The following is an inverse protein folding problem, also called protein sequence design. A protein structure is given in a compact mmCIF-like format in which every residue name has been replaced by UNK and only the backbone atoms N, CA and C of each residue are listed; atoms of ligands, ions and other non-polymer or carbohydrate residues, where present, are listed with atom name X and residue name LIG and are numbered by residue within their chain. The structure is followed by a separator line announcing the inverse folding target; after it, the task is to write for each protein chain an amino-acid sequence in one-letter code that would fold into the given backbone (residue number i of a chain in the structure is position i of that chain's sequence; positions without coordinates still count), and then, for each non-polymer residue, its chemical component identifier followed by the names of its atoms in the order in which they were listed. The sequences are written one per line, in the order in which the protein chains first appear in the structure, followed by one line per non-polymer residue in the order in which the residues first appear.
data_IF_359119022275
#
_entry.id   IF_359119022275
#
_cell.length_a   1.000
_cell.length_b   1.000
_cell.length_c   1.000
_cell.angle_alpha   90.00
_cell.angle_beta   90.00
_cell.angle_gamma   90.00
#
_symmetry.space_group_name_H-M   'P 1'
#
loop_
_entity.id
_entity.type
_entity.pdbx_description
1 polymer ?
#
# COMPACT_ATOMS: atom_id res chain seq x y z
N UNK A 1 -36.34 39.57 -24.17
CA UNK A 1 -36.37 40.08 -22.73
C UNK A 1 -35.31 38.35 -22.47
N UNK A 2 -35.75 37.40 -22.59
CA UNK A 2 -35.60 35.71 -21.99
C UNK A 2 -34.18 35.43 -21.95
N UNK A 3 -33.83 35.67 -22.85
CA UNK A 3 -32.51 35.15 -23.14
C UNK A 3 -31.04 35.65 -21.94
N UNK A 4 -31.19 36.41 -21.61
CA UNK A 4 -30.64 37.44 -20.70
C UNK A 4 -30.35 36.98 -18.93
N UNK A 5 -31.54 36.13 -18.68
CA UNK A 5 -31.43 36.03 -17.70
C UNK A 5 -30.62 34.35 -17.20
N UNK A 6 -30.45 33.70 -18.41
CA UNK A 6 -29.79 32.60 -18.08
C UNK A 6 -28.34 32.19 -17.83
N UNK A 7 -27.19 33.52 -17.96
CA UNK A 7 -25.93 33.51 -17.83
C UNK A 7 -25.56 34.37 -16.46
N UNK A 8 -26.40 35.03 -15.82
CA UNK A 8 -26.31 35.77 -14.74
C UNK A 8 -25.89 34.94 -13.14
N UNK A 9 -27.05 33.92 -13.23
CA UNK A 9 -27.55 33.10 -12.35
C UNK A 9 -26.29 32.16 -12.26
N UNK A 10 -25.52 31.92 -13.40
CA UNK A 10 -24.48 30.91 -13.74
C UNK A 10 -23.17 31.67 -13.02
N UNK A 11 -22.94 32.75 -13.06
CA UNK A 11 -21.23 33.40 -12.86
C UNK A 11 -21.46 33.45 -11.29
N UNK A 12 -22.52 33.90 -11.01
CA UNK A 12 -23.09 33.94 -8.99
C UNK A 12 -22.69 32.45 -8.98
N UNK A 13 -23.20 31.61 -9.19
CA UNK A 13 -23.40 30.43 -8.26
C UNK A 13 -21.59 29.35 -8.79
N UNK A 14 -21.53 30.09 -10.07
CA UNK A 14 -19.94 29.46 -10.66
C UNK A 14 -19.22 29.95 -9.33
N UNK A 15 -19.56 31.52 -9.27
CA UNK A 15 -18.31 32.24 -8.29
C UNK A 15 -18.41 31.42 -6.55
N UNK A 16 -19.34 31.03 -6.31
CA UNK A 16 -19.80 30.20 -5.00
C UNK A 16 -19.29 29.28 -4.87
N UNK A 17 -19.34 28.15 -6.06
CA UNK A 17 -18.73 26.89 -5.72
C UNK A 17 -17.21 27.44 -5.89
N UNK A 18 -17.22 28.14 -6.39
CA UNK A 18 -15.09 28.30 -6.37
C UNK A 18 -14.75 28.67 -5.04
N UNK A 19 -15.13 29.47 -4.80
CA UNK A 19 -15.42 29.92 -3.10
C UNK A 19 -15.72 28.47 -1.91
N UNK A 20 -16.59 27.96 -2.37
CA UNK A 20 -16.41 26.48 -1.78
C UNK A 20 -15.37 25.48 -1.51
N UNK A 21 -14.77 25.93 -2.83
CA UNK A 21 -13.51 24.65 -2.99
C UNK A 21 -12.68 24.88 -2.13
N UNK A 22 -12.21 23.96 -0.97
CA UNK A 22 -10.69 23.82 -0.29
C UNK A 22 -10.18 23.01 -1.31
N UNK A 23 -8.78 23.23 -1.24
CA UNK A 23 -7.96 22.25 -1.72
C UNK A 23 -7.64 21.50 -1.08
N UNK A 24 -7.70 21.39 -0.23
CA UNK A 24 -6.92 20.22 0.90
C UNK A 24 -5.59 19.66 0.73
N UNK A 25 -4.77 20.83 0.44
CA UNK A 25 -3.10 20.85 0.11
C UNK A 25 -2.77 19.76 1.18
N UNK A 26 -3.31 20.01 2.17
CA UNK A 26 -2.45 19.79 3.59
C UNK A 26 -2.88 18.09 3.62
N UNK A 27 -4.36 17.30 3.68
CA UNK A 27 -4.55 16.22 3.47
C UNK A 27 -3.57 15.36 2.15
N UNK A 28 -3.97 16.35 1.14
CA UNK A 28 -3.26 15.66 0.15
C UNK A 28 -1.45 15.46 0.72
N UNK A 29 -1.10 16.47 1.09
CA UNK A 29 0.77 16.13 1.25
C UNK A 29 0.42 14.91 2.37
N UNK A 30 -0.22 15.03 3.74
CA UNK A 30 -0.43 14.08 4.59
C UNK A 30 -0.28 12.56 3.64
N UNK A 31 -1.08 12.26 3.01
CA UNK A 31 -1.35 10.72 2.18
C UNK A 31 -0.55 10.92 1.18
N UNK A 32 0.06 11.17 0.93
CA UNK A 32 1.01 11.77 -0.39
C UNK A 32 2.41 11.37 0.28
N UNK A 33 2.77 11.63 1.54
CA UNK A 33 4.46 11.24 2.56
C UNK A 33 3.93 10.01 3.46
N UNK A 34 2.92 9.56 3.53
CA UNK A 34 2.45 8.46 4.67
C UNK A 34 2.04 7.35 3.85
N UNK A 35 1.06 7.07 2.60
CA UNK A 35 0.54 5.89 2.13
C UNK A 35 1.75 5.56 0.58
N UNK A 36 1.60 4.47 0.23
CA UNK A 36 2.10 4.09 -1.30
C UNK A 36 1.19 3.88 -2.20
N UNK A 37 1.56 4.44 -3.32
CA UNK A 37 0.74 4.23 -4.56
C UNK A 37 -0.16 3.39 -4.54
N UNK A 38 0.34 2.71 -4.30
CA UNK A 38 -0.31 0.81 -4.48
C UNK A 38 -0.52 0.05 -3.02
N UNK A 39 -1.30 0.95 -2.18
CA UNK A 39 -1.48 0.10 -1.13
C UNK A 39 -1.95 -1.72 -1.53
N UNK A 40 -1.56 -2.67 -0.20
CA UNK A 40 -2.10 -3.99 -0.41
C UNK A 40 -3.69 -3.63 0.14
N UNK A 41 -4.16 -5.10 -0.16
CA UNK A 41 -5.80 -5.54 -0.20
C UNK A 41 -6.28 -5.38 1.44
N UNK A 42 -4.95 -5.80 1.89
CA UNK A 42 -5.22 -6.04 3.98
C UNK A 42 -4.39 -5.46 4.52
N UNK A 43 -4.50 -4.92 5.82
CA UNK A 43 -3.64 -4.33 6.41
C UNK A 43 -2.56 -5.32 7.19
N UNK A 44 -3.01 -6.75 7.10
CA UNK A 44 -2.62 -7.78 7.57
C UNK A 44 -1.18 -7.96 7.10
N UNK A 45 -0.95 -7.92 4.93
CA UNK A 45 0.00 -7.97 4.52
C UNK A 45 1.49 -6.65 5.40
N UNK A 46 1.17 -5.57 5.49
CA UNK A 46 2.05 -4.84 5.81
C UNK A 46 2.14 -4.09 4.58
N UNK A 47 3.64 -3.39 4.25
CA UNK A 47 3.73 -2.43 3.13
C UNK A 47 2.82 -1.55 2.47
N UNK A 48 2.28 -0.92 3.57
CA UNK A 48 1.12 0.14 3.54
C UNK A 48 1.89 1.81 3.31
N UNK A 49 2.68 1.92 4.55
CA UNK A 49 3.60 2.97 4.55
C UNK A 49 4.47 3.28 3.67
N UNK A 50 4.56 4.30 3.19
CA UNK A 50 6.13 5.20 2.02
C UNK A 50 7.28 5.18 3.05
N UNK A 51 8.46 4.40 2.92
CA UNK A 51 9.79 4.63 3.12
C UNK A 51 10.19 6.32 4.21
N UNK A 52 10.81 6.67 4.78
CA UNK A 52 10.65 7.65 5.04
C UNK A 52 9.67 8.81 5.98
N UNK A 53 8.74 7.79 5.79
CA UNK A 53 7.57 8.67 6.62
C UNK A 53 7.67 8.64 8.37
N UNK A 54 8.44 7.61 8.98
CA UNK A 54 8.64 7.09 10.27
C UNK A 54 9.88 5.97 10.53
N UNK A 55 10.79 6.69 10.87
CA UNK A 55 12.23 6.27 11.11
C UNK A 55 12.34 4.95 12.09
N UNK A 56 11.25 4.69 13.20
CA UNK A 56 11.02 3.33 13.78
C UNK A 56 10.30 2.36 12.39
N UNK A 57 9.59 2.86 11.79
CA UNK A 57 9.53 1.73 10.66
C UNK A 57 10.53 1.46 9.62
N UNK A 58 11.22 2.24 9.42
CA UNK A 58 12.55 2.52 8.62
C UNK A 58 13.80 1.28 9.17
N UNK A 59 13.76 1.59 10.01
CA UNK A 59 14.68 0.50 11.22
C UNK A 59 14.25 -0.57 11.23
N UNK A 60 13.07 -0.98 11.65
CA UNK A 60 12.36 -2.20 11.47
C UNK A 60 12.89 -3.15 10.38
N UNK A 61 11.79 -2.58 9.07
CA UNK A 61 12.11 -2.39 8.03
C UNK A 61 13.95 -2.72 7.62
N UNK A 62 14.59 -2.14 7.56
CA UNK A 62 16.25 -2.44 7.62
C UNK A 62 16.75 -3.63 8.43
N UNK A 63 16.57 -3.69 9.53
CA UNK A 63 16.62 -5.07 10.47
C UNK A 63 15.83 -6.71 9.37
N UNK A 64 15.25 -6.31 8.70
CA UNK A 64 14.88 -7.10 7.90
C UNK A 64 15.57 -7.83 6.67
N UNK A 65 15.80 -6.55 6.29
CA UNK A 65 16.62 -7.01 5.03
C UNK A 65 18.16 -7.61 5.42
N UNK A 66 18.79 -7.12 6.38
CA UNK A 66 20.10 -8.02 6.92
C UNK A 66 19.52 -9.12 7.37
N UNK A 67 18.63 -9.71 7.65
CA UNK A 67 18.12 -11.66 7.92
C UNK A 67 18.36 -12.04 6.19
N UNK A 68 17.52 -11.72 5.21
CA UNK A 68 18.13 -12.43 4.13
C UNK A 68 19.36 -12.91 3.81
N UNK A 69 20.48 -11.93 4.22
CA UNK A 69 22.01 -12.21 4.13
C UNK A 69 22.50 -13.22 5.14
N UNK A 70 21.38 -13.21 6.65
CA UNK A 70 21.84 -14.32 7.39
C UNK A 70 21.28 -15.69 6.40
N UNK A 71 20.12 -15.76 6.13
CA UNK A 71 19.54 -16.49 5.77
C UNK A 71 20.66 -17.47 4.47
N UNK A 72 20.56 -16.41 3.60
CA UNK A 72 22.03 -16.78 2.43
C UNK A 72 23.47 -17.48 2.79
N UNK A 73 23.70 -16.86 4.31
CA UNK A 73 24.63 -17.59 4.78
C UNK A 73 24.60 -18.49 5.11
N UNK A 74 23.44 -18.98 6.04
CA UNK A 74 22.97 -20.21 6.78
C UNK A 74 22.80 -21.45 5.32
N UNK A 75 22.62 -21.02 4.29
CA UNK A 75 22.50 -22.02 3.16
C UNK A 75 23.25 -22.25 2.58
N UNK A 76 24.82 -21.49 2.70
CA UNK A 76 26.06 -21.32 2.46
C UNK A 76 26.92 -22.60 3.23
N UNK A 77 26.89 -22.15 4.45
CA UNK A 77 27.43 -22.91 5.47
C UNK A 77 26.79 -24.54 5.43
N UNK A 78 25.18 -24.77 5.68
CA UNK A 78 24.88 -26.56 5.58
C UNK A 78 25.07 -27.15 4.58
N UNK A 79 25.28 -26.23 2.95
CA UNK A 79 26.06 -26.55 1.62
C UNK A 79 27.44 -27.40 1.95
N UNK A 80 27.93 -26.45 2.28
CA UNK A 80 29.76 -26.76 3.07
C UNK A 80 29.60 -27.80 4.17
N UNK A 81 28.89 -28.04 4.80
CA UNK A 81 28.79 -29.31 6.08
C UNK A 81 28.33 -30.34 5.48
N UNK A 82 27.94 -30.36 4.50
CA UNK A 82 26.94 -31.92 4.60
C UNK A 82 27.05 -32.13 3.14
N UNK A 83 27.81 -31.17 2.38
CA UNK A 83 28.37 -31.32 0.76
C UNK A 83 27.05 -31.55 0.08
N UNK A 84 25.49 -31.09 0.35
CA UNK A 84 24.96 -31.06 -0.73
C UNK A 84 24.80 -30.31 -1.67
N UNK A 85 24.85 -30.51 -3.16
CA UNK A 85 24.82 -29.34 -3.60
C UNK A 85 23.55 -28.58 -3.61
N UNK A 86 22.38 -29.57 -3.58
CA UNK A 86 21.29 -28.58 -4.17
C UNK A 86 20.21 -28.32 -2.70
N UNK A 87 21.09 -28.54 -1.52
CA UNK A 87 20.07 -27.62 -0.54
C UNK A 87 19.80 -26.25 -0.63
N UNK A 88 18.55 -25.97 -0.21
CA UNK A 88 17.86 -24.77 -0.44
C UNK A 88 17.44 -24.55 0.65
N UNK A 89 17.30 -22.95 1.04
CA UNK A 89 15.97 -22.83 2.25
C UNK A 89 15.19 -21.75 1.75
N UNK A 90 14.22 -22.30 1.93
CA UNK A 90 12.74 -21.90 1.66
C UNK A 90 11.86 -21.39 2.93
N UNK A 91 10.75 -21.12 2.47
CA UNK A 91 9.63 -20.05 3.24
C UNK A 91 7.76 -21.12 3.09
N UNK A 92 7.72 -21.44 4.04
CA UNK A 92 6.09 -21.79 3.67
C UNK A 92 5.33 -20.79 4.80
N UNK A 93 4.07 -20.24 4.18
CA UNK A 93 3.00 -19.85 5.79
C UNK A 93 2.99 -20.43 7.06
N UNK A 94 2.56 -21.43 6.34
CA UNK A 94 2.33 -23.17 7.72
C UNK A 94 3.23 -23.33 8.40
N UNK A 95 4.59 -23.65 7.92
CA UNK A 95 5.65 -24.42 8.43
C UNK A 95 6.77 -23.74 8.82
N UNK A 96 6.54 -22.37 8.45
CA UNK A 96 7.88 -21.37 8.31
C UNK A 96 9.22 -21.81 7.35
N UNK A 97 10.51 -21.06 8.31
CA UNK A 97 11.38 -21.36 7.42
C UNK A 97 12.03 -23.30 7.78
N UNK A 98 12.43 -23.63 6.06
CA UNK A 98 12.99 -25.00 6.35
C UNK A 98 14.44 -24.78 5.15
N UNK A 99 15.18 -26.02 5.12
CA UNK A 99 16.05 -26.53 4.53
C UNK A 99 15.71 -27.46 3.86
N UNK A 100 15.37 -27.83 2.57
CA UNK A 100 14.93 -28.71 1.64
C UNK A 100 16.04 -29.13 1.16
N UNK A 101 15.93 -31.00 1.24
CA UNK A 101 17.00 -32.04 0.61
C UNK A 101 16.19 -32.28 -0.14
N UNK A 102 16.97 -33.34 -1.39
CA UNK A 102 16.15 -34.02 -2.31
C UNK A 102 16.55 -35.63 -1.36
N UNK A 103 15.76 -36.33 -1.88
CA UNK A 103 15.77 -38.03 -1.67
C UNK A 103 17.37 -38.59 -1.70
N UNK A 104 17.98 -38.47 -2.65
CA UNK A 104 18.53 -38.72 -3.09
C UNK A 104 20.14 -38.51 -1.94
N UNK A 105 19.79 -37.36 -1.52
CA UNK A 105 21.15 -36.93 -0.38
C UNK A 105 20.75 -37.24 0.92
N UNK A 106 19.48 -37.95 1.46
CA UNK A 106 18.69 -38.10 2.62
C UNK A 106 19.81 -38.92 3.75
N UNK A 107 20.67 -39.34 3.16
CA UNK A 107 21.73 -40.17 4.22
C UNK A 107 23.06 -39.53 4.24
N UNK A 108 23.03 -37.82 3.93
CA UNK A 108 23.76 -37.51 3.85
C UNK A 108 23.95 -36.06 4.94
N UNK A 109 22.45 -35.86 5.26
CA UNK A 109 21.42 -35.65 6.33
C UNK A 109 22.18 -35.72 8.30
N UNK A 110 22.73 -34.63 8.61
CA UNK A 110 23.15 -34.98 9.80
C UNK A 110 21.79 -35.22 10.95
N UNK A 111 22.29 -35.72 12.09
CA UNK A 111 21.55 -35.99 13.03
C UNK A 111 20.41 -35.11 13.91
N UNK A 112 21.35 -33.53 13.68
CA UNK A 112 21.07 -32.80 14.05
C UNK A 112 20.19 -31.54 13.44
N UNK A 113 19.57 -32.22 12.62
CA UNK A 113 18.52 -31.72 11.46
C UNK A 113 17.65 -32.45 12.07
N UNK A 114 16.24 -31.86 12.63
CA UNK A 114 14.86 -32.18 12.83
C UNK A 114 14.01 -32.12 12.24
N UNK A 115 13.45 -33.13 11.49
CA UNK A 115 12.35 -33.49 10.12
C UNK A 115 11.32 -32.56 10.17
N UNK A 116 10.92 -32.11 9.54
CA UNK A 116 9.32 -30.87 9.35
C UNK A 116 8.29 -31.57 8.65
N UNK A 117 8.58 -31.66 7.48
CA UNK A 117 7.97 -32.86 6.30
C UNK A 117 8.60 -33.53 5.28
N UNK A 118 7.63 -34.79 4.96
CA UNK A 118 8.04 -35.33 3.67
C UNK A 118 7.15 -34.73 2.54
N UNK A 119 7.83 -34.93 1.56
CA UNK A 119 7.37 -34.68 0.10
C UNK A 119 8.04 -35.78 -0.66
N UNK A 120 7.03 -36.07 -2.01
CA UNK A 120 7.42 -36.91 -2.91
C UNK A 120 9.07 -37.24 -3.41
N UNK A 121 9.44 -35.94 -3.42
CA UNK A 121 10.88 -36.20 -3.76
C UNK A 121 11.84 -35.16 -3.24
N UNK A 122 11.77 -34.97 -1.87
CA UNK A 122 12.34 -34.69 -1.18
C UNK A 122 11.85 -34.30 0.30
N UNK A 123 12.47 -33.79 1.61
CA UNK A 123 12.42 -33.70 2.77
C UNK A 123 12.45 -32.22 3.32
N UNK A 124 12.06 -32.02 4.16
CA UNK A 124 12.30 -30.90 4.59
C UNK A 124 12.26 -30.94 6.03
N UNK A 125 13.32 -30.09 6.47
CA UNK A 125 14.08 -30.08 7.98
C UNK A 125 14.32 -28.78 8.90
N UNK A 126 14.32 -28.53 9.72
CA UNK A 126 14.98 -27.52 10.52
C UNK A 126 16.30 -27.14 11.28
N UNK A 127 16.76 -26.56 11.41
CA UNK A 127 18.17 -26.25 12.00
C UNK A 127 17.99 -25.83 13.69
N UNK A 128 18.56 -25.66 14.34
CA UNK A 128 18.56 -24.60 15.61
C UNK A 128 18.59 -23.02 15.13
N UNK A 129 20.05 -23.39 14.24
CA UNK A 129 20.18 -21.60 13.70
C UNK A 129 18.96 -21.00 12.90
N UNK A 130 18.33 -22.15 12.07
CA UNK A 130 17.41 -21.25 11.10
C UNK A 130 15.74 -21.18 11.94
N UNK A 131 15.75 -21.94 12.96
CA UNK A 131 14.85 -21.74 13.99
C UNK A 131 14.99 -20.12 14.49
N UNK A 132 15.93 -19.87 15.18
CA UNK A 132 16.28 -18.63 16.03
C UNK A 132 16.56 -17.00 14.83
N UNK A 133 16.88 -17.31 13.90
CA UNK A 133 16.87 -16.51 12.99
C UNK A 133 15.11 -16.54 12.61
N UNK A 134 14.61 -17.26 12.16
CA UNK A 134 13.36 -17.05 12.17
C UNK A 134 12.49 -16.69 12.60
N UNK A 135 12.75 -17.14 14.31
CA UNK A 135 11.40 -16.14 15.50
C UNK A 135 12.16 -14.96 15.61
N UNK A 136 13.29 -14.42 15.30
CA UNK A 136 13.70 -12.99 15.04
C UNK A 136 12.99 -12.32 13.72
N UNK A 137 12.61 -12.94 12.56
CA UNK A 137 12.66 -11.97 11.20
C UNK A 137 10.62 -12.31 11.41
N UNK A 138 10.25 -13.20 11.83
CA UNK A 138 8.75 -12.98 12.54
C UNK A 138 8.55 -12.16 13.53
N UNK A 139 9.49 -11.94 14.79
CA UNK A 139 9.24 -10.78 15.36
C UNK A 139 9.32 -9.71 14.86
N UNK A 140 10.38 -9.43 14.20
CA UNK A 140 10.56 -7.58 12.96
C UNK A 140 9.21 -7.91 12.90
N UNK A 141 8.92 -8.95 11.65
CA UNK A 141 7.99 -9.04 10.76
C UNK A 141 6.47 -8.51 11.64
N UNK A 142 6.02 -8.78 12.69
CA UNK A 142 5.15 -8.74 13.22
C UNK A 142 4.65 -7.12 13.83
N UNK A 143 5.95 -6.80 14.75
CA UNK A 143 5.73 -5.66 14.87
C UNK A 143 6.00 -4.01 13.55
N UNK A 144 6.41 -4.81 12.26
CA UNK A 144 6.71 -4.06 11.87
C UNK A 144 5.01 -4.12 10.86
N UNK A 145 4.22 -4.89 11.17
CA UNK A 145 2.47 -4.66 10.69
C UNK A 145 2.22 -3.73 11.94
N UNK A 146 2.46 -4.49 12.72
CA UNK A 146 1.44 -3.17 14.03
C UNK A 146 1.63 -2.36 14.24
N UNK A 147 3.03 -1.85 13.37
CA UNK A 147 3.56 -0.26 13.95
C UNK A 147 3.01 0.49 12.61
N UNK A 148 2.88 -0.32 11.11
CA UNK A 148 2.18 -0.01 9.90
C UNK A 148 1.06 0.07 10.39
N UNK A 149 0.30 -0.89 11.01
CA UNK A 149 -1.29 -0.44 10.89
C UNK A 149 -1.52 1.08 12.27
N UNK A 150 -0.60 1.42 13.23
CA UNK A 150 -0.92 2.55 13.89
C UNK A 150 -0.92 3.54 13.13
N UNK A 151 0.15 3.61 11.98
CA UNK A 151 0.53 4.90 11.43
C UNK A 151 -0.30 5.06 10.58
N UNK A 152 -0.98 3.85 9.72
CA UNK A 152 -2.08 4.30 8.44
C UNK A 152 -3.38 4.52 9.79
N UNK A 153 -3.69 4.02 10.75
CA UNK A 153 -4.90 4.01 12.04
C UNK A 153 -4.68 5.93 12.25
N UNK A 154 -4.14 6.58 12.37
CA UNK A 154 -3.38 7.90 12.69
C UNK A 154 -3.70 8.64 11.70
N UNK A 155 -3.13 8.08 10.14
CA UNK A 155 -3.67 9.12 8.96
C UNK A 155 -5.13 8.77 8.92
N UNK A 156 -5.32 7.88 9.32
CA UNK A 156 -7.25 7.61 8.52
C UNK A 156 -8.08 8.77 9.80
N UNK A 157 -7.66 8.90 10.95
CA UNK A 157 -8.11 9.51 11.65
C UNK A 157 -7.89 10.90 11.53
N UNK A 158 -6.90 11.46 10.67
CA UNK A 158 -6.80 12.82 10.86
C UNK A 158 -7.13 13.22 9.75
N UNK A 159 -7.68 12.27 8.45
CA UNK A 159 -8.01 12.33 7.36
C UNK A 159 -9.72 12.57 7.69
N UNK A 160 -10.03 11.95 8.43
CA UNK A 160 -11.61 11.41 9.40
C UNK A 160 -12.11 12.72 10.03
N UNK A 161 -11.12 13.61 10.81
CA UNK A 161 -11.54 14.58 11.34
C UNK A 161 -11.56 15.97 10.38
N UNK A 162 -11.28 15.66 9.21
CA UNK A 162 -11.34 16.55 8.00
C UNK A 162 -12.12 16.68 7.25
N UNK A 163 -13.26 15.40 7.60
CA UNK A 163 -14.61 15.12 6.89
C UNK A 163 -15.33 15.69 6.30
N UNK A 164 -15.70 16.73 6.92
CA UNK A 164 -16.73 17.69 6.85
C UNK A 164 -16.21 18.26 5.54
N UNK A 165 -15.14 19.09 5.91
CA UNK A 165 -14.12 19.83 4.66
C UNK A 165 -14.09 19.13 3.14
N UNK A 166 -13.87 17.84 3.38
CA UNK A 166 -14.09 16.86 2.18
C UNK A 166 -14.91 17.32 1.50
N UNK A 167 -16.61 16.41 2.42
CA UNK A 167 -17.68 16.07 2.09
C UNK A 167 -17.76 17.81 1.19
N UNK A 168 -17.31 18.96 2.03
CA UNK A 168 -17.65 20.13 1.67
C UNK A 168 -17.44 20.42 0.13
N UNK A 169 -15.78 20.32 -0.27
CA UNK A 169 -15.23 20.13 -1.60
C UNK A 169 -15.70 19.34 -2.61
N UNK A 170 -16.07 17.65 -1.91
CA UNK A 170 -16.98 17.07 -2.93
C UNK A 170 -17.78 17.09 -3.73
N UNK A 171 -19.05 17.94 -2.34
CA UNK A 171 -20.17 18.94 -3.28
C UNK A 171 -20.13 19.88 -3.76
N UNK A 172 -19.13 20.48 -3.93
CA UNK A 172 -18.32 21.71 -4.78
C UNK A 172 -18.50 21.03 -6.08
N UNK A 173 -17.72 20.14 -5.77
CA UNK A 173 -16.78 19.71 -7.68
C UNK A 173 -18.44 18.55 -7.74
N UNK A 174 -18.91 17.92 -7.48
CA UNK A 174 -20.22 17.17 -7.98
C UNK A 174 -21.46 18.46 -8.84
N UNK A 175 -21.22 19.59 -8.09
CA UNK A 175 -22.28 20.77 -8.76
C UNK A 175 -21.68 21.43 -9.88
N UNK A 176 -20.24 21.26 -9.64
CA UNK A 176 -19.55 21.97 -11.19
C UNK A 176 -19.60 20.58 -11.92
N UNK A 177 -19.21 19.52 -11.59
CA UNK A 177 -19.69 18.51 -12.86
C UNK A 177 -20.72 18.08 -13.81
N UNK A 178 -22.07 18.34 -12.48
CA UNK A 178 -23.47 18.73 -13.23
C UNK A 178 -23.87 19.53 -14.12
N UNK A 179 -23.20 20.90 -13.46
CA UNK A 179 -23.34 22.09 -14.74
C UNK A 179 -22.86 21.95 -15.72
N UNK A 180 -21.74 21.58 -15.58
CA UNK A 180 -20.78 21.16 -16.64
C UNK A 180 -21.18 20.55 -17.78
N UNK A 181 -21.59 19.11 -17.64
CA UNK A 181 -22.70 17.88 -18.62
C UNK A 181 -23.87 18.27 -18.84
N UNK A 182 -24.80 19.40 -17.89
CA UNK A 182 -25.81 20.09 -18.49
C UNK A 182 -25.40 21.09 -19.28
N UNK A 183 -24.31 21.56 -19.18
CA UNK A 183 -24.40 22.88 -20.56
C UNK A 183 -23.76 21.91 -21.55
N UNK A 184 -23.07 21.02 -21.71
CA UNK A 184 -22.50 20.51 -22.76
C UNK A 184 -23.59 19.70 -23.48
N UNK A 185 -24.80 19.35 -22.83
CA UNK A 185 -25.65 18.09 -23.31
C UNK A 185 -26.93 19.39 -24.07
N UNK A 186 -26.75 20.83 -23.75
CA UNK A 186 -27.94 21.76 -24.08
C UNK A 186 -27.41 22.77 -25.14
N UNK A 187 -25.72 22.89 -25.50
CA UNK A 187 -25.43 23.96 -26.16
C UNK A 187 -24.87 22.70 -27.48
N UNK A 188 -25.10 23.04 -28.68
CA UNK A 188 -24.62 22.54 -29.78
C UNK A 188 -23.51 22.70 -30.10
N UNK A 189 -22.46 21.94 -30.31
CA UNK A 189 -20.82 21.45 -30.59
C UNK A 189 -20.61 22.88 -31.70
N UNK A 190 -19.87 23.88 -31.16
CA UNK A 190 -19.63 25.05 -31.84
C UNK A 190 -19.63 26.46 -30.69
N UNK A 191 -20.21 26.35 -30.12
CA UNK A 191 -20.13 27.51 -29.23
C UNK A 191 -19.46 27.67 -27.49
N UNK A 192 -19.36 26.59 -27.34
CA UNK A 192 -18.58 26.37 -25.88
C UNK A 192 -16.59 26.48 -25.81
N UNK A 193 -16.62 28.28 -25.46
CA UNK A 193 -15.52 28.07 -25.13
C UNK A 193 -15.15 28.18 -23.85
N UNK A 194 -15.14 27.34 -22.61
CA UNK A 194 -14.66 26.76 -21.69
C UNK A 194 -13.37 26.98 -21.56
N UNK A 195 -12.90 27.94 -20.40
CA UNK A 195 -10.90 28.39 -19.94
C UNK A 195 -10.89 26.78 -19.54
N UNK A 196 -9.81 26.13 -20.43
CA UNK A 196 -9.49 24.84 -20.22
C UNK A 196 -8.41 24.61 -18.71
N UNK A 197 -8.57 25.82 -17.91
CA UNK A 197 -7.87 25.96 -16.43
C UNK A 197 -8.66 24.97 -15.99
N UNK A 198 -10.16 24.99 -15.75
CA UNK A 198 -10.99 24.38 -15.38
C UNK A 198 -11.14 22.96 -14.85
N UNK A 199 -10.36 22.47 -16.24
CA UNK A 199 -10.59 21.03 -16.66
C UNK A 199 -9.31 20.39 -15.57
N UNK A 200 -8.99 20.95 -15.35
CA UNK A 200 -7.45 20.37 -14.44
C UNK A 200 -8.36 20.08 -12.94
N UNK A 201 -9.27 20.48 -12.25
CA UNK A 201 -9.74 19.79 -11.44
C UNK A 201 -10.65 18.59 -11.82
N UNK A 202 -11.09 18.45 -12.83
CA UNK A 202 -11.69 16.97 -12.84
C UNK A 202 -11.04 15.52 -12.76
N UNK A 203 -9.53 15.60 -13.15
CA UNK A 203 -8.38 14.87 -12.79
C UNK A 203 -8.25 14.45 -11.26
N UNK A 204 -8.37 15.56 -10.52
CA UNK A 204 -8.16 15.29 -8.82
C UNK A 204 -9.02 14.14 -8.39
N UNK A 205 -10.59 14.30 -8.91
CA UNK A 205 -11.62 13.97 -8.34
C UNK A 205 -11.94 12.31 -8.39
N UNK A 206 -11.22 11.85 -9.70
CA UNK A 206 -11.39 10.68 -10.06
C UNK A 206 -10.38 9.62 -9.14
N UNK A 207 -9.47 10.02 -8.96
CA UNK A 207 -8.03 9.61 -8.09
C UNK A 207 -8.39 9.48 -6.68
N UNK A 208 -9.39 10.57 -6.23
CA UNK A 208 -9.86 10.32 -4.91
C UNK A 208 -10.85 9.68 -4.29
N UNK A 209 -11.88 9.09 -5.51
CA UNK A 209 -12.46 8.41 -5.08
C UNK A 209 -12.06 6.32 -5.22
N UNK A 210 -11.21 6.37 -6.47
CA UNK A 210 -10.19 5.41 -6.17
C UNK A 210 -9.93 5.07 -5.06
N UNK A 211 -8.95 6.43 -3.96
CA UNK A 211 -8.49 6.12 -2.86
C UNK A 211 -8.96 5.68 -1.40
N UNK A 212 -10.74 6.59 -1.77
CA UNK A 212 -11.67 6.30 -1.11
C UNK A 212 -12.40 4.95 -0.60
N UNK A 213 -12.76 4.36 -1.85
CA UNK A 213 -12.71 2.85 -1.96
C UNK A 213 -11.72 1.97 -1.38
N UNK A 214 -10.77 1.95 -1.26
CA UNK A 214 -9.47 1.57 -0.59
C UNK A 214 -9.61 1.64 0.41
N UNK A 215 -10.06 2.79 1.25
CA UNK A 215 -9.94 3.30 2.54
C UNK A 215 -11.11 2.89 3.49
N UNK A 216 -12.14 2.21 2.49
CA UNK A 216 -13.32 1.73 3.60
C UNK A 216 -13.67 0.41 3.63
#
# INVERSE_FOLDING_TARGET
MSRFVKLTASAAFNKYIYKSIDKLEDIHSLIDSAIVEEPPFTVREGGMIKRGYNEELDSVTGDMNDSKGILARIEAEQRDITGIPKLKVGYNRVFGYYIEVSNSYKSMVPETYIRKQTLTNCERYITQDLKDVEGRILGAKDRSVALEYNLFDDVRKTVSDNLERIQKTAKAIANLDIVHQLLEHLLPAGELYIDKSVCVVQIAAVHTEKAFDALC
#
